data_IF_373259784145
#
_entry.id   IF_373259784145
#
_cell.length_a   1.000
_cell.length_b   1.000
_cell.length_c   1.000
_cell.angle_alpha   90.00
_cell.angle_beta   90.00
_cell.angle_gamma   90.00
#
_symmetry.space_group_name_H-M   'P 1'
#
loop_
_entity.id
_entity.type
_entity.pdbx_description
1 polymer ?
#
# COMPACT_ATOMS: atom_id res chain seq x y z
N UNK A 1 18.82 -38.36 -11.32
CA UNK A 1 18.01 -38.22 -9.87
C UNK A 1 18.84 -37.63 -8.69
N UNK A 2 18.40 -36.53 -8.04
CA UNK A 2 18.49 -35.54 -6.75
C UNK A 2 18.78 -34.39 -7.69
N UNK A 3 17.98 -32.98 -7.93
CA UNK A 3 17.06 -32.46 -7.15
C UNK A 3 18.09 -31.52 -6.66
N UNK A 4 17.43 -30.30 -6.46
CA UNK A 4 18.16 -29.00 -5.52
C UNK A 4 18.63 -27.56 -6.80
N UNK A 5 17.23 -27.44 -7.67
CA UNK A 5 17.43 -25.69 -7.97
C UNK A 5 17.10 -24.91 -6.89
N UNK A 6 18.52 -24.12 -6.00
CA UNK A 6 17.99 -23.93 -5.11
C UNK A 6 17.71 -22.08 -5.12
N UNK A 7 16.30 -22.64 -4.66
CA UNK A 7 15.58 -21.35 -4.58
C UNK A 7 16.56 -20.16 -4.71
N UNK A 8 16.73 -19.25 -4.94
CA UNK A 8 17.05 -18.00 -4.84
C UNK A 8 16.32 -17.09 -4.11
N UNK A 9 16.67 -16.94 -2.70
CA UNK A 9 15.49 -16.00 -2.16
C UNK A 9 15.36 -14.67 -3.10
N UNK A 10 14.35 -14.51 -2.95
CA UNK A 10 13.89 -13.06 -3.87
C UNK A 10 14.39 -12.13 -3.32
N UNK A 11 14.92 -10.92 -3.90
CA UNK A 11 15.89 -9.97 -2.77
C UNK A 11 14.96 -9.78 -1.84
N UNK A 12 15.09 -8.89 -0.44
CA UNK A 12 14.33 -8.61 0.23
C UNK A 12 13.54 -6.95 -0.44
N UNK A 13 12.34 -7.57 -0.66
CA UNK A 13 11.60 -6.26 -0.91
C UNK A 13 11.72 -5.09 -0.17
N UNK A 14 12.18 -3.97 -0.78
CA UNK A 14 12.31 -2.34 -0.56
C UNK A 14 11.13 -2.08 0.43
N UNK A 15 11.23 -2.68 1.74
CA UNK A 15 10.27 -1.52 2.82
C UNK A 15 10.04 -0.58 2.39
N UNK A 16 11.05 0.75 1.84
CA UNK A 16 11.19 2.08 2.29
C UNK A 16 10.11 2.62 1.87
N UNK A 17 8.64 2.33 0.87
CA UNK A 17 7.90 2.87 0.25
C UNK A 17 6.29 2.43 1.00
N UNK A 18 5.65 3.07 1.60
CA UNK A 18 4.48 2.37 1.73
C UNK A 18 3.15 3.56 1.89
N UNK A 19 2.23 3.05 0.59
CA UNK A 19 1.66 4.21 0.04
C UNK A 19 0.39 3.80 0.29
N UNK A 20 -0.45 4.73 0.89
CA UNK A 20 -2.03 4.46 0.80
C UNK A 20 -2.80 5.41 -0.06
N UNK A 21 -4.06 4.69 -0.33
CA UNK A 21 -5.08 5.41 -1.31
C UNK A 21 -6.00 5.23 -0.66
N UNK A 22 -6.75 6.82 0.21
CA UNK A 22 -7.88 7.08 0.44
C UNK A 22 -8.43 6.78 -0.61
N UNK A 23 -9.36 5.83 -0.37
CA UNK A 23 -10.60 5.57 -1.22
C UNK A 23 -12.49 4.83 -0.87
N UNK A 24 -13.14 4.97 -0.86
CA UNK A 24 -14.39 4.17 -0.59
C UNK A 24 -15.08 3.06 -1.53
N UNK A 25 -13.65 3.07 -2.37
CA UNK A 25 -14.31 2.41 -3.86
C UNK A 25 -13.12 1.77 -4.24
N UNK A 26 -12.97 0.34 -3.90
CA UNK A 26 -11.58 -0.49 -4.14
C UNK A 26 -11.70 -1.14 -5.47
N UNK A 27 -12.59 -0.99 -6.23
CA UNK A 27 -13.06 -1.57 -7.61
C UNK A 27 -13.31 -0.38 -8.83
N UNK A 28 -12.73 1.04 -8.49
CA UNK A 28 -13.28 2.04 -9.35
C UNK A 28 -11.79 1.94 -9.60
N UNK A 29 -11.86 2.68 -11.29
CA UNK A 29 -11.49 2.57 -12.35
C UNK A 29 -9.80 3.11 -11.62
N UNK A 30 -9.98 4.21 -11.21
CA UNK A 30 -8.44 5.07 -10.71
C UNK A 30 -7.41 3.86 -9.31
N UNK A 31 -8.55 3.79 -8.36
CA UNK A 31 -7.88 3.03 -7.52
C UNK A 31 -7.70 1.76 -8.00
N UNK A 32 -8.42 0.90 -8.69
CA UNK A 32 -7.86 -0.36 -9.30
C UNK A 32 -6.41 -0.25 -10.39
N UNK A 33 -6.25 0.72 -10.81
CA UNK A 33 -5.12 1.44 -11.79
C UNK A 33 -4.10 1.79 -10.82
N UNK A 34 -4.05 2.17 -9.84
CA UNK A 34 -3.02 2.66 -8.96
C UNK A 34 -2.55 1.46 -8.21
N UNK A 35 -3.09 0.52 -7.75
CA UNK A 35 -2.76 -0.59 -7.49
C UNK A 35 -2.05 -1.74 -8.05
N UNK A 36 -2.68 -1.70 -9.47
CA UNK A 36 -1.74 -2.67 -10.44
C UNK A 36 -0.47 -1.91 -10.55
N UNK A 37 -0.16 -0.51 -10.63
CA UNK A 37 0.96 -0.28 -11.22
C UNK A 37 2.10 0.16 -9.75
N UNK A 38 1.30 0.46 -8.89
CA UNK A 38 2.19 -0.30 -7.43
C UNK A 38 2.28 -1.23 -7.07
N UNK A 39 1.77 -2.32 -7.67
CA UNK A 39 2.10 -3.96 -8.06
C UNK A 39 3.42 -3.97 -9.09
N UNK A 40 2.78 -4.09 -9.99
CA UNK A 40 4.19 -3.25 -11.05
C UNK A 40 5.51 -2.85 -10.61
N UNK A 41 5.29 -2.56 -9.90
CA UNK A 41 6.63 -1.54 -9.08
C UNK A 41 7.32 -2.16 -7.80
N UNK A 42 6.80 -3.47 -7.60
CA UNK A 42 7.07 -3.96 -6.05
C UNK A 42 6.84 -3.21 -4.81
N UNK A 43 5.94 -2.13 -5.36
CA UNK A 43 5.63 -1.32 -4.00
C UNK A 43 4.61 -1.89 -2.76
N UNK A 44 4.45 -1.11 -1.39
CA UNK A 44 3.44 -1.94 -0.43
C UNK A 44 2.31 -0.77 -0.36
N UNK A 45 1.16 -1.23 -1.29
CA UNK A 45 0.27 -0.69 -1.05
C UNK A 45 -0.90 -0.78 -0.19
N UNK A 46 -1.91 0.37 0.48
CA UNK A 46 -2.98 -0.03 1.37
C UNK A 46 -4.00 0.93 0.27
N UNK A 47 -5.48 0.21 0.28
CA UNK A 47 -6.55 0.99 0.32
C UNK A 47 -7.43 1.44 1.23
N UNK A 48 -7.21 2.21 1.17
CA UNK A 48 -7.79 2.61 2.95
C UNK A 48 -9.25 4.05 2.91
N UNK A 49 -10.26 2.98 3.47
CA UNK A 49 -11.47 4.18 3.67
C UNK A 49 -11.87 5.52 4.93
N UNK A 50 -11.73 6.64 3.79
CA UNK A 50 -11.40 8.01 4.71
C UNK A 50 -12.49 7.94 5.78
N UNK A 51 -13.36 7.17 5.73
CA UNK A 51 -14.53 7.44 7.06
C UNK A 51 -13.81 6.30 7.90
N UNK A 52 -12.89 5.59 8.32
CA UNK A 52 -11.98 4.69 9.22
C UNK A 52 -11.29 5.58 9.82
N UNK A 53 -10.85 6.54 9.57
CA UNK A 53 -9.05 7.29 9.70
C UNK A 53 -10.01 8.78 10.63
N UNK A 54 -9.47 8.78 11.78
CA UNK A 54 -9.21 9.76 12.71
C UNK A 54 -8.55 11.24 12.19
N UNK A 55 -9.24 12.59 12.19
CA UNK A 55 -8.11 13.43 11.71
C UNK A 55 -8.06 14.54 12.51
N UNK A 56 -6.93 14.56 12.87
CA UNK A 56 -6.95 15.95 13.97
C UNK A 56 -6.17 17.22 13.05
N UNK A 57 -7.15 18.15 13.81
CA UNK A 57 -6.62 19.28 12.97
C UNK A 57 -6.03 20.55 14.07
N UNK A 58 -4.65 21.02 14.15
CA UNK A 58 -4.33 21.94 15.19
C UNK A 58 -3.50 23.07 14.24
N UNK A 59 -3.84 24.27 15.16
CA UNK A 59 -2.75 25.42 14.04
C UNK A 59 -2.15 25.26 12.81
N UNK A 60 -3.45 24.57 11.79
CA UNK A 60 -2.68 24.73 10.36
C UNK A 60 -2.18 23.28 10.05
N UNK A 61 -1.90 22.24 10.79
CA UNK A 61 -1.57 21.40 10.94
C UNK A 61 -2.40 19.99 10.47
N UNK A 62 -2.76 19.22 9.36
CA UNK A 62 -3.79 17.86 9.88
C UNK A 62 -3.09 16.66 9.82
N UNK A 63 -3.11 16.22 10.51
CA UNK A 63 -2.75 14.88 10.93
C UNK A 63 -3.94 13.48 11.04
N UNK A 64 -3.75 12.59 10.12
CA UNK A 64 -4.46 11.19 9.77
C UNK A 64 -4.15 10.17 10.61
N UNK A 65 -4.85 10.01 11.39
CA UNK A 65 -4.27 8.79 11.97
C UNK A 65 -5.06 7.20 11.21
N UNK A 66 -4.65 6.26 11.18
CA UNK A 66 -5.13 4.69 10.46
C UNK A 66 -4.90 3.87 11.47
N UNK A 67 -5.89 3.43 12.38
CA UNK A 67 -6.03 2.02 13.22
C UNK A 67 -5.47 0.88 11.77
N UNK A 68 -4.72 0.88 12.56
CA UNK A 68 -3.77 -0.70 11.21
C UNK A 68 -4.40 -1.95 12.00
#
# INVERSE_FOLDING_TARGET
MNDGVKGEAAPPRRMDLRLAVLSRGPRLYSTRRLVEEAQDRGLDMAIIDPLTCSLFVDQGRVEVLVDG
#
